data_IF_416450405933
#
_entry.id   IF_416450405933
#
_cell.length_a   1.000
_cell.length_b   1.000
_cell.length_c   1.000
_cell.angle_alpha   90.00
_cell.angle_beta   90.00
_cell.angle_gamma   90.00
#
_symmetry.space_group_name_H-M   'P 1'
#
loop_
_entity.id
_entity.type
_entity.pdbx_description
1 polymer ?
#
# COMPACT_ATOMS: atom_id res chain seq x y z
N UNK A 1 10.24 -12.99 -4.11
CA UNK A 1 9.33 -12.57 -2.76
C UNK A 1 9.81 -12.96 -1.47
N UNK A 2 10.76 -13.66 -1.01
CA UNK A 2 11.71 -13.21 0.24
C UNK A 2 11.94 -12.19 1.02
N UNK A 3 12.63 -11.31 -0.25
CA UNK A 3 13.04 -9.82 0.48
C UNK A 3 11.82 -9.08 1.08
N UNK A 4 10.89 -8.90 -0.66
CA UNK A 4 9.28 -8.62 0.05
C UNK A 4 8.60 -8.95 1.15
N UNK A 5 8.92 -10.42 1.49
CA UNK A 5 7.86 -11.33 2.89
C UNK A 5 8.58 -10.41 4.29
N UNK A 6 10.18 -10.45 4.11
CA UNK A 6 11.50 -9.90 4.87
C UNK A 6 10.95 -8.42 5.20
N UNK A 7 11.09 -7.77 4.10
CA UNK A 7 10.58 -6.28 4.36
C UNK A 7 8.80 -6.01 5.22
N UNK A 8 8.48 -7.20 4.77
CA UNK A 8 7.05 -6.33 5.03
C UNK A 8 6.45 -7.00 6.86
N UNK A 9 7.43 -7.89 6.81
CA UNK A 9 7.54 -8.45 8.45
C UNK A 9 7.49 -6.89 9.97
N UNK A 10 8.03 -6.06 9.15
CA UNK A 10 7.98 -4.55 9.73
C UNK A 10 6.68 -4.30 10.82
N UNK A 11 5.28 -4.92 9.88
CA UNK A 11 3.84 -4.46 10.32
C UNK A 11 3.39 -5.75 11.65
N UNK A 12 2.93 -5.29 12.65
CA UNK A 12 3.04 -6.31 13.42
C UNK A 12 1.75 -7.62 12.58
N UNK A 13 0.69 -6.72 12.07
CA UNK A 13 -0.38 -7.58 11.36
C UNK A 13 -0.11 -8.29 10.22
N UNK A 14 1.42 -8.73 9.60
CA UNK A 14 1.49 -8.91 8.66
C UNK A 14 1.48 -10.26 8.95
N UNK A 15 1.56 -11.58 8.21
CA UNK A 15 1.19 -12.42 8.54
C UNK A 15 1.99 -13.47 7.00
N UNK A 16 3.16 -13.54 7.38
CA UNK A 16 4.12 -14.40 6.16
C UNK A 16 3.22 -15.63 5.48
N UNK A 17 3.06 -16.21 6.31
CA UNK A 17 2.53 -17.50 5.75
C UNK A 17 0.95 -17.45 5.21
N UNK A 18 0.33 -16.34 5.03
CA UNK A 18 -0.93 -16.03 4.52
C UNK A 18 -0.49 -15.18 3.31
N UNK A 19 0.65 -14.94 2.84
CA UNK A 19 0.93 -14.08 2.27
C UNK A 19 1.25 -14.36 0.72
N UNK A 20 0.99 -14.28 -0.50
CA UNK A 20 1.18 -14.52 -1.56
C UNK A 20 2.97 -15.34 -2.04
N UNK A 21 2.95 -16.44 -2.31
CA UNK A 21 4.01 -16.87 -2.48
C UNK A 21 4.84 -17.34 -3.63
N UNK A 22 6.38 -17.69 -4.26
CA UNK A 22 6.24 -18.04 -5.60
C UNK A 22 5.25 -18.56 -6.46
N UNK A 23 4.48 -19.47 -6.03
CA UNK A 23 3.59 -20.50 -6.94
C UNK A 23 2.35 -19.47 -7.04
N UNK A 24 1.94 -18.76 -6.45
CA UNK A 24 0.81 -17.67 -7.07
C UNK A 24 1.27 -16.54 -8.11
N UNK A 25 2.58 -16.22 -7.96
CA UNK A 25 3.39 -14.96 -8.57
C UNK A 25 3.37 -16.00 -10.22
N UNK A 26 3.87 -17.18 -10.14
CA UNK A 26 4.05 -18.21 -11.47
C UNK A 26 3.03 -17.98 -11.73
N UNK A 27 1.76 -18.47 -11.15
CA UNK A 27 0.28 -18.88 -11.76
C UNK A 27 -0.59 -17.71 -12.20
N UNK A 28 -0.05 -16.62 -11.66
CA UNK A 28 -0.44 -14.87 -12.03
C UNK A 28 0.51 -14.83 -13.79
N UNK A 29 1.66 -15.18 -13.93
CA UNK A 29 2.72 -15.45 -14.86
C UNK A 29 2.11 -15.93 -16.34
N UNK A 30 1.87 -17.35 -16.22
CA UNK A 30 1.45 -18.27 -16.34
C UNK A 30 -0.18 -17.61 -17.61
N UNK A 31 -0.92 -16.87 -16.54
CA UNK A 31 -2.21 -16.46 -16.85
C UNK A 31 -2.04 -15.12 -17.24
N UNK A 32 -1.20 -14.08 -17.50
CA UNK A 32 -1.13 -12.70 -17.73
C UNK A 32 -0.27 -12.84 -19.03
N UNK A 33 0.73 -13.70 -19.10
CA UNK A 33 1.88 -14.27 -20.35
C UNK A 33 0.76 -14.72 -21.23
N UNK A 34 0.89 -14.83 -22.47
CA UNK A 34 0.48 -15.52 -23.81
C UNK A 34 2.07 -15.98 -24.65
N UNK A 35 2.69 -16.82 -24.39
CA UNK A 35 4.11 -17.20 -24.94
C UNK A 35 3.70 -17.16 -26.49
N UNK A 36 2.47 -17.18 -26.90
CA UNK A 36 2.66 -17.12 -28.65
C UNK A 36 2.13 -15.79 -29.27
N UNK A 37 0.54 -15.17 -28.68
CA UNK A 37 -0.02 -14.32 -29.53
C UNK A 37 0.78 -13.09 -28.78
N UNK A 38 1.57 -13.09 -27.60
CA UNK A 38 2.31 -11.80 -26.84
C UNK A 38 3.69 -12.31 -26.61
N UNK A 39 4.47 -12.97 -27.38
CA UNK A 39 5.60 -13.34 -27.27
C UNK A 39 6.57 -12.33 -27.13
N UNK A 40 6.34 -10.89 -27.43
CA UNK A 40 7.71 -9.64 -26.73
C UNK A 40 7.22 -9.42 -25.28
N UNK A 41 5.70 -9.25 -25.51
CA UNK A 41 5.27 -9.28 -23.72
C UNK A 41 5.62 -10.19 -23.04
N UNK A 42 5.70 -11.53 -23.49
CA UNK A 42 5.93 -12.98 -22.56
C UNK A 42 7.64 -12.37 -22.19
N UNK A 43 8.48 -11.93 -23.19
CA UNK A 43 9.96 -12.19 -22.91
C UNK A 43 10.35 -10.76 -22.33
N UNK A 44 9.86 -9.57 -22.28
CA UNK A 44 10.00 -8.19 -21.68
C UNK A 44 9.15 -7.95 -20.37
N UNK A 45 7.96 -8.23 -20.78
CA UNK A 45 6.95 -7.63 -19.45
C UNK A 45 6.01 -8.61 -18.99
N UNK A 46 6.08 -10.12 -18.60
CA UNK A 46 5.28 -10.88 -18.52
C UNK A 46 3.74 -10.80 -17.51
N UNK A 47 4.24 -9.95 -16.80
CA UNK A 47 3.20 -9.66 -15.57
C UNK A 47 2.49 -8.37 -16.27
N UNK A 48 2.52 -7.81 -17.72
CA UNK A 48 2.06 -6.67 -18.05
C UNK A 48 1.44 -5.26 -17.77
N UNK A 49 3.06 -5.39 -16.39
CA UNK A 49 3.00 -3.89 -16.13
C UNK A 49 3.87 -2.93 -17.34
N UNK A 50 3.21 -2.06 -17.33
CA UNK A 50 3.83 -1.34 -18.36
C UNK A 50 3.18 -1.19 -19.37
N UNK A 51 1.86 -2.11 -19.82
CA UNK A 51 1.53 -2.12 -21.23
C UNK A 51 0.75 -0.97 -21.74
N UNK A 52 0.02 -1.21 -22.74
CA UNK A 52 -0.82 -0.03 -22.84
C UNK A 52 -2.40 -0.09 -22.25
N UNK A 53 -3.24 0.52 -21.45
CA UNK A 53 -4.05 0.49 -20.42
C UNK A 53 -3.52 0.03 -19.04
N UNK A 54 -2.08 0.02 -18.99
CA UNK A 54 -2.04 -1.02 -17.10
C UNK A 54 -2.14 0.63 -16.07
N UNK A 55 -2.83 -0.01 -15.10
CA UNK A 55 -2.65 1.31 -14.05
C UNK A 55 -1.56 0.76 -12.41
N UNK A 56 -0.89 -0.31 -13.08
CA UNK A 56 0.31 -0.39 -12.11
C UNK A 56 1.40 0.26 -12.16
N UNK A 57 1.93 0.57 -13.45
CA UNK A 57 3.44 1.27 -13.92
C UNK A 57 3.26 2.57 -13.32
N UNK A 58 1.86 3.40 -13.83
CA UNK A 58 1.45 4.70 -13.26
C UNK A 58 1.82 4.76 -11.81
N UNK A 59 1.00 4.09 -10.98
CA UNK A 59 1.49 3.96 -9.64
C UNK A 59 2.12 3.94 -8.96
N UNK A 60 2.87 2.70 -9.52
CA UNK A 60 4.22 2.69 -8.97
C UNK A 60 5.25 3.98 -9.42
N UNK A 61 5.09 4.51 -10.61
CA UNK A 61 6.06 5.58 -11.05
C UNK A 61 5.98 7.15 -10.23
N UNK A 62 4.91 7.43 -10.22
CA UNK A 62 4.19 8.53 -9.40
C UNK A 62 4.52 8.25 -8.10
N UNK A 63 4.98 7.16 -7.35
CA UNK A 63 5.07 6.31 -5.92
C UNK A 63 3.75 7.32 -5.62
N UNK A 64 2.83 6.46 -5.23
CA UNK A 64 1.22 6.36 -4.46
C UNK A 64 2.16 6.54 -3.16
N UNK A 65 1.32 6.97 -2.21
CA UNK A 65 1.63 7.10 -0.66
C UNK A 65 1.85 5.91 -0.73
N UNK A 66 0.64 5.07 -0.89
CA UNK A 66 0.05 3.65 -0.34
C UNK A 66 1.17 2.68 -0.76
N UNK A 67 1.50 2.62 -2.37
CA UNK A 67 2.36 1.95 -2.96
C UNK A 67 3.73 1.86 -2.49
N UNK A 68 4.15 3.34 -1.66
CA UNK A 68 5.25 3.35 -1.31
C UNK A 68 5.78 2.65 -0.08
N UNK A 69 4.99 2.57 1.10
CA UNK A 69 4.47 1.76 1.89
C UNK A 69 4.93 -0.09 1.84
N UNK A 70 5.01 -0.16 0.74
CA UNK A 70 5.38 -1.64 0.69
C UNK A 70 6.35 -1.86 -0.47
N UNK A 71 7.03 -1.04 -0.89
CA UNK A 71 8.52 -1.11 -1.40
C UNK A 71 9.75 -1.43 -0.86
N UNK A 72 10.28 -2.06 -0.94
CA UNK A 72 11.67 -2.77 -0.24
C UNK A 72 12.80 -1.79 -0.34
N UNK A 73 13.23 -1.71 0.42
CA UNK A 73 14.83 -0.78 0.51
C UNK A 73 16.11 -0.64 -0.27
N UNK A 74 15.71 -1.79 -0.80
CA UNK A 74 16.93 -2.54 -1.73
C UNK A 74 16.65 -1.58 -3.13
N UNK A 75 18.10 -1.59 -3.55
CA UNK A 75 18.43 -0.76 -4.81
C UNK A 75 17.69 -1.24 -6.08
N UNK A 76 17.38 -2.83 -6.38
CA UNK A 76 16.51 -3.57 -7.24
C UNK A 76 15.03 -3.30 -6.75
N UNK A 77 14.40 -2.78 -5.88
CA UNK A 77 13.46 -2.41 -5.65
C UNK A 77 12.87 -1.48 -5.71
N UNK A 78 13.99 -0.23 -5.51
CA UNK A 78 13.98 1.06 -5.40
C UNK A 78 13.67 2.15 -6.59
N UNK A 79 14.65 1.11 -7.25
CA UNK A 79 14.91 1.88 -8.49
C UNK A 79 14.86 1.15 -9.76
N UNK A 80 13.24 0.93 -10.05
CA UNK A 80 12.27 0.83 -11.18
C UNK A 80 12.10 2.11 -12.19
N UNK A 81 12.20 1.91 -13.54
CA UNK A 81 11.71 2.53 -14.26
C UNK A 81 11.24 2.37 -15.14
N UNK A 82 10.25 3.21 -15.83
CA UNK A 82 9.18 2.44 -17.20
C UNK A 82 10.04 1.62 -18.17
N UNK A 83 11.56 2.42 -18.93
CA UNK A 83 12.23 1.30 -19.30
C UNK A 83 12.89 0.22 -18.99
N UNK A 84 12.77 0.02 -17.55
CA UNK A 84 13.17 -1.30 -17.05
C UNK A 84 12.12 -2.14 -16.90
N UNK A 85 10.77 -1.94 -16.18
CA UNK A 85 9.78 -2.37 -16.37
C UNK A 85 8.99 -2.87 -17.72
N UNK A 86 9.40 -2.33 -19.01
CA UNK A 86 8.65 -2.52 -20.00
C UNK A 86 9.65 -3.45 -20.82
N UNK A 87 11.05 -3.59 -20.67
CA UNK A 87 12.06 -4.00 -21.16
C UNK A 87 12.87 -4.98 -20.32
N UNK A 88 12.77 -5.32 -19.10
CA UNK A 88 13.96 -6.31 -18.07
C UNK A 88 12.56 -7.14 -17.30
N UNK A 89 12.31 -8.91 -17.52
CA UNK A 89 10.87 -9.15 -17.24
C UNK A 89 11.40 -9.45 -15.46
N UNK A 90 12.77 -9.41 -15.40
CA UNK A 90 13.22 -9.13 -13.57
C UNK A 90 12.71 -8.29 -12.87
N UNK A 91 12.49 -6.71 -13.25
CA UNK A 91 12.00 -5.73 -13.20
C UNK A 91 10.53 -5.58 -13.45
N UNK A 92 9.97 -6.24 -14.31
CA UNK A 92 8.54 -6.57 -14.54
C UNK A 92 7.85 -7.02 -13.51
N UNK A 93 8.44 -8.08 -12.68
CA UNK A 93 8.16 -9.15 -11.73
C UNK A 93 7.98 -8.42 -10.62
N UNK A 94 8.88 -7.62 -10.53
CA UNK A 94 9.02 -7.08 -9.21
C UNK A 94 7.92 -5.94 -9.32
N UNK A 95 8.11 -5.19 -10.43
CA UNK A 95 7.34 -3.80 -10.01
C UNK A 95 5.35 -4.78 -10.00
N UNK A 96 5.09 -5.56 -10.91
CA UNK A 96 4.09 -6.55 -10.44
C UNK A 96 3.64 -7.09 -8.89
N UNK A 97 4.98 -7.63 -8.26
CA UNK A 97 4.87 -8.01 -7.12
C UNK A 97 4.12 -6.24 -5.50
N UNK A 98 4.75 -5.69 -6.02
CA UNK A 98 4.43 -4.51 -5.67
C UNK A 98 3.56 -3.85 -5.77
N UNK A 99 3.12 -3.99 -6.84
CA UNK A 99 1.49 -3.46 -7.04
C UNK A 99 0.40 -5.05 -6.47
N UNK A 100 0.64 -5.92 -6.67
CA UNK A 100 -0.48 -6.94 -6.20
C UNK A 100 0.15 -6.64 -4.84
N UNK A 101 1.13 -6.45 -3.87
CA UNK A 101 1.56 -6.08 -2.42
C UNK A 101 0.74 -4.85 -1.65
N UNK A 102 0.24 -4.39 -2.70
CA UNK A 102 -0.28 -2.30 -2.24
C UNK A 102 -1.80 -2.80 -2.60
N UNK A 103 -2.53 -3.67 -3.44
CA UNK A 103 -3.46 -3.76 -3.76
C UNK A 103 -3.77 -5.15 -2.46
N UNK A 104 -2.91 -5.96 -2.11
CA UNK A 104 -4.07 -6.45 -1.22
C UNK A 104 -3.35 -6.28 0.37
N UNK A 105 -2.97 -5.02 0.64
CA UNK A 105 -2.85 -4.21 2.00
C UNK A 105 -3.94 -3.01 2.00
N UNK A 106 -4.47 -3.05 3.09
CA UNK A 106 -5.40 -1.86 3.84
C UNK A 106 -4.88 -1.07 4.74
N UNK A 107 -4.97 0.31 3.59
CA UNK A 107 -4.68 1.24 4.15
C UNK A 107 -5.39 2.36 4.65
N UNK A 108 -5.30 3.53 5.47
CA UNK A 108 -5.85 4.52 6.03
C UNK A 108 -5.55 5.64 6.23
N UNK A 109 -5.71 7.00 5.73
CA UNK A 109 -5.08 8.09 6.92
C UNK A 109 -5.49 7.90 8.06
N UNK A 110 -4.43 8.14 8.50
CA UNK A 110 -4.86 8.19 9.99
C UNK A 110 -3.86 9.26 10.91
N UNK A 111 -4.20 9.60 12.15
CA UNK A 111 -3.06 11.07 12.47
C UNK A 111 -1.88 10.25 13.52
N UNK A 112 -0.82 10.37 13.17
CA UNK A 112 0.46 9.65 13.69
C UNK A 112 1.88 10.64 14.94
N UNK A 113 1.69 10.14 15.50
CA UNK A 113 2.69 11.50 16.22
C UNK A 113 3.85 11.28 15.78
N UNK A 114 4.50 12.51 15.77
CA UNK A 114 6.02 12.69 15.79
C UNK A 114 6.50 11.83 16.47
N UNK A 115 7.46 10.78 15.75
CA UNK A 115 8.23 9.56 16.26
C UNK A 115 9.58 10.30 16.77
N UNK A 116 10.50 11.66 16.38
CA UNK A 116 11.35 12.31 16.79
C UNK A 116 10.96 13.68 17.48
N UNK A 117 9.99 13.61 18.24
CA UNK A 117 9.52 14.94 19.10
C UNK A 117 8.39 14.32 19.85
N UNK A 118 8.78 13.37 21.45
CA UNK A 118 7.74 13.43 22.10
C UNK A 118 7.76 14.77 23.24
N UNK A 119 7.46 15.64 22.97
CA UNK A 119 7.10 16.55 23.93
C UNK A 119 5.77 17.21 23.81
N UNK A 120 5.22 17.19 24.73
CA UNK A 120 3.72 17.81 25.06
C UNK A 120 3.71 19.16 25.36
N UNK A 121 3.41 19.68 23.98
CA UNK A 121 3.24 21.11 23.88
C UNK A 121 1.70 21.68 24.28
N UNK A 122 1.87 23.01 24.69
CA UNK A 122 0.47 23.77 24.98
C UNK A 122 -0.02 24.59 23.81
N UNK A 123 -1.60 24.63 23.40
CA UNK A 123 -1.55 26.31 21.94
C UNK A 123 -2.97 27.34 23.26
N UNK A 124 -2.58 28.19 23.14
CA UNK A 124 -3.80 28.91 23.90
C UNK A 124 -4.44 28.90 22.78
N UNK A 125 -6.11 28.90 22.86
CA UNK A 125 -7.07 29.31 22.09
C UNK A 125 -7.12 30.79 22.12
N UNK A 126 -7.31 31.12 20.73
CA UNK A 126 -7.44 32.59 19.99
C UNK A 126 -7.69 32.83 19.02
N UNK A 127 -9.31 33.11 18.99
CA UNK A 127 -9.98 33.61 17.46
C UNK A 127 -9.09 34.56 16.96
N UNK A 128 -8.72 35.50 17.81
CA UNK A 128 -7.44 36.58 16.73
C UNK A 128 -6.63 36.33 16.10
N UNK A 129 -5.81 34.95 16.33
CA UNK A 129 -4.63 33.86 16.25
C UNK A 129 -5.16 33.35 15.14
N UNK A 130 -6.43 33.15 15.04
CA UNK A 130 -6.87 32.44 14.29
C UNK A 130 -7.12 31.11 14.28
N UNK A 131 -7.09 30.88 15.66
CA UNK A 131 -7.12 29.54 16.63
C UNK A 131 -8.51 28.98 17.27
N UNK A 132 -9.64 29.73 16.70
CA UNK A 132 -10.95 29.09 17.22
C UNK A 132 -11.47 28.27 17.41
N UNK A 133 -11.23 26.86 17.04
CA UNK A 133 -11.48 25.61 16.76
C UNK A 133 -10.11 24.46 16.67
N UNK A 134 -10.58 23.56 17.56
CA UNK A 134 -9.49 22.54 16.99
C UNK A 134 -9.04 21.83 15.56
N UNK A 135 -9.95 22.50 14.85
CA UNK A 135 -9.69 22.60 13.03
C UNK A 135 -8.68 23.48 12.92
N UNK A 136 -9.06 24.38 13.45
CA UNK A 136 -8.26 26.23 12.76
C UNK A 136 -7.08 25.65 13.51
N UNK A 137 -6.68 25.59 14.19
CA UNK A 137 -5.33 25.08 15.25
C UNK A 137 -4.53 24.09 14.31
N UNK A 138 -4.57 22.84 14.04
CA UNK A 138 -4.86 21.95 13.12
C UNK A 138 -3.95 22.47 11.91
N UNK A 139 -4.70 22.99 11.18
CA UNK A 139 -4.96 23.99 10.21
C UNK A 139 -3.33 24.77 10.21
N UNK A 140 -2.39 25.24 10.99
CA UNK A 140 -1.99 25.81 11.44
C UNK A 140 -0.04 24.66 11.75
N UNK A 141 0.01 24.60 10.54
CA UNK A 141 1.27 23.57 10.34
C UNK A 141 2.50 24.20 10.42
N UNK A 142 2.14 25.29 10.49
CA UNK A 142 3.90 26.26 10.72
C UNK A 142 4.42 26.03 12.22
N UNK A 143 3.54 26.33 13.02
CA UNK A 143 3.58 27.30 14.27
C UNK A 143 3.40 25.98 15.52
N UNK A 144 1.70 25.22 14.92
CA UNK A 144 1.77 23.95 15.86
C UNK A 144 2.21 22.87 15.49
N UNK A 145 1.60 22.44 14.27
CA UNK A 145 2.30 21.25 13.79
C UNK A 145 2.02 19.68 14.21
N UNK A 146 0.20 19.91 14.48
CA UNK A 146 -0.49 18.64 14.96
C UNK A 146 -2.35 18.33 13.88
N UNK A 147 -3.02 17.29 14.65
CA UNK A 147 -3.87 17.11 13.59
C UNK A 147 -4.67 17.12 15.03
N UNK A 148 -6.19 17.45 14.39
CA UNK A 148 -7.23 17.61 15.35
C UNK A 148 -7.44 16.00 16.09
N UNK A 149 -7.32 15.09 15.48
CA UNK A 149 -7.44 14.00 16.38
C UNK A 149 -6.48 13.57 17.06
N UNK A 150 -5.01 14.14 17.45
CA UNK A 150 -4.27 14.44 18.39
C UNK A 150 -5.10 15.42 19.51
N UNK A 151 -5.15 16.42 19.16
CA UNK A 151 -5.89 17.73 19.61
C UNK A 151 -7.29 17.11 20.42
N UNK A 152 -8.10 16.26 20.07
CA UNK A 152 -9.01 15.36 20.12
C UNK A 152 -8.62 14.37 21.35
N UNK A 153 -8.13 14.05 21.42
CA UNK A 153 -7.08 12.44 21.88
C UNK A 153 -6.51 12.96 23.55
N UNK A 154 -5.49 14.30 23.35
CA UNK A 154 -5.25 15.20 24.26
C UNK A 154 -6.19 15.40 24.94
N UNK A 155 -6.82 16.05 24.72
CA UNK A 155 -7.31 16.88 25.24
C UNK A 155 -9.05 16.24 25.50
N UNK A 156 -9.28 14.96 25.90
CA UNK A 156 -11.08 14.44 26.62
C UNK A 156 -11.60 15.28 27.11
N UNK A 157 -12.80 15.22 26.47
CA UNK A 157 -14.10 16.46 27.37
C UNK A 157 -13.94 17.50 26.67
N UNK A 158 -12.93 18.31 25.70
CA UNK A 158 -13.13 19.55 25.39
C UNK A 158 -14.13 19.38 23.59
N UNK A 159 -15.14 20.05 23.99
CA UNK A 159 -15.97 20.58 22.98
C UNK A 159 -14.95 20.71 21.19
N UNK A 160 -14.62 20.27 20.39
CA UNK A 160 -13.73 20.58 19.47
C UNK A 160 -13.76 21.87 18.71
N UNK A 161 -15.56 22.24 18.53
CA UNK A 161 -15.43 23.44 17.83
C UNK A 161 -16.51 24.51 18.81
N UNK A 162 -16.04 24.38 19.83
CA UNK A 162 -16.63 25.88 20.88
C UNK A 162 -15.79 25.69 21.83
N UNK A 163 -14.13 26.23 21.72
CA UNK A 163 -13.45 26.34 22.36
C UNK A 163 -13.59 28.23 23.15
N UNK A 164 -12.66 27.99 23.76
CA UNK A 164 -12.81 29.76 24.84
C UNK A 164 -11.75 30.37 24.41
N UNK A 165 -11.51 31.42 24.56
CA UNK A 165 -10.30 32.62 23.93
C UNK A 165 -10.21 32.31 25.99
N UNK A 166 -8.38 32.09 25.25
CA UNK A 166 -7.41 31.99 26.69
C UNK A 166 -7.57 30.39 26.90
N UNK A 167 -8.47 29.99 26.38
CA UNK A 167 -8.42 28.37 26.96
C UNK A 167 -7.23 27.70 26.35
N UNK A 168 -6.44 26.38 27.24
CA UNK A 168 -5.29 25.93 27.00
C UNK A 168 -5.62 24.49 26.69
N UNK A 169 -4.90 24.02 25.42
CA UNK A 169 -5.38 22.96 25.22
C UNK A 169 -3.74 22.38 24.83
N UNK A 170 -3.65 20.71 24.63
CA UNK A 170 -2.04 20.50 25.58
C UNK A 170 -2.20 19.59 23.72
N UNK A 171 -1.25 18.90 23.30
CA UNK A 171 -0.67 18.63 22.23
C UNK A 171 0.75 17.90 21.95
N UNK A 172 0.49 16.97 21.38
CA UNK A 172 1.79 16.23 20.32
C UNK A 172 1.60 17.46 19.14
N UNK A 173 2.91 17.21 18.88
CA UNK A 173 3.51 17.33 17.35
C UNK A 173 2.80 15.82 16.26
N UNK A 174 2.86 16.24 15.34
CA UNK A 174 1.76 14.82 14.55
C UNK A 174 1.30 15.28 13.32
N UNK A 175 1.33 14.27 12.35
CA UNK A 175 0.21 14.56 10.88
C UNK A 175 -0.42 13.50 10.66
N UNK A 176 -1.38 13.57 9.00
CA UNK A 176 -1.94 12.71 8.85
C UNK A 176 -0.95 11.82 8.04
N UNK A 177 -1.19 10.47 8.00
CA UNK A 177 0.34 9.45 7.63
C UNK A 177 -0.87 8.34 7.03
N UNK A 178 -0.84 7.84 5.72
CA UNK A 178 -1.01 6.50 5.35
C UNK A 178 -0.57 5.38 6.17
N UNK A 179 -1.38 4.47 6.57
CA UNK A 179 -0.39 3.79 7.45
C UNK A 179 -1.47 2.28 6.87
N UNK A 180 -0.42 1.04 6.96
CA UNK A 180 -1.09 -0.22 6.81
C UNK A 180 -1.68 -0.70 7.90
N UNK A 181 -3.23 -1.53 8.42
CA UNK A 181 -3.41 -1.50 9.40
C UNK A 181 -3.89 -3.35 8.95
N UNK A 182 -3.86 -3.59 7.66
CA UNK A 182 -4.33 -4.83 7.57
C UNK A 182 -4.35 -5.74 6.59
N UNK A 183 -4.17 -7.00 6.08
CA UNK A 183 -4.16 -7.51 4.74
C UNK A 183 -5.07 -8.43 4.12
N UNK A 184 -5.12 -8.58 2.89
CA UNK A 184 -6.41 -9.27 1.90
C UNK A 184 -5.60 -10.68 2.38
N UNK A 185 -5.51 -11.17 3.45
CA UNK A 185 -4.91 -12.72 3.69
C UNK A 185 -5.95 -13.56 4.26
N UNK A 186 -6.22 -15.11 4.15
CA UNK A 186 -5.16 -15.97 3.37
C UNK A 186 -5.21 -15.16 1.36
N UNK A 187 -4.69 -15.53 0.45
CA UNK A 187 -4.79 -15.02 -0.91
C UNK A 187 -4.71 -16.54 -1.19
N UNK A 188 -5.75 -16.04 -2.01
CA UNK A 188 -6.37 -16.98 -3.20
C UNK A 188 -6.82 -16.42 -4.82
N UNK A 189 -7.18 -17.19 -5.53
CA UNK A 189 -7.37 -16.57 -7.05
C UNK A 189 -8.49 -15.97 -7.08
N UNK A 190 -9.74 -15.92 -6.11
CA UNK A 190 -10.81 -15.00 -6.28
C UNK A 190 -10.18 -13.57 -5.81
N UNK A 191 -9.41 -13.54 -4.88
CA UNK A 191 -8.50 -11.80 -4.18
C UNK A 191 -7.30 -11.78 -5.63
N UNK A 192 -6.79 -12.38 -5.98
CA UNK A 192 -5.98 -12.24 -7.11
C UNK A 192 -6.64 -11.26 -8.14
N UNK A 193 -7.64 -12.00 -8.51
CA UNK A 193 -8.69 -12.02 -10.23
C UNK A 193 -8.95 -10.75 -8.98
N UNK A 194 -9.85 -10.50 -8.23
CA UNK A 194 -10.51 -9.13 -7.76
C UNK A 194 -9.48 -7.56 -7.74
N UNK A 195 -8.20 -8.35 -7.06
CA UNK A 195 -7.51 -7.17 -6.59
C UNK A 195 -6.29 -6.69 -7.64
N UNK A 196 -5.93 -7.67 -8.25
CA UNK A 196 -4.96 -7.28 -9.48
C UNK A 196 -5.21 -7.13 -10.80
N UNK A 197 -5.73 -7.80 -11.17
CA UNK A 197 -6.59 -7.89 -12.36
C UNK A 197 -7.77 -6.67 -12.65
N UNK A 198 -8.52 -6.64 -11.42
CA UNK A 198 -9.78 -5.98 -10.82
C UNK A 198 -11.20 -6.01 -12.14
N UNK A 199 -10.89 -7.40 -12.59
CA UNK A 199 -12.19 -7.82 -12.64
C UNK A 199 -12.49 -7.41 -14.35
N UNK A 200 -11.27 -7.44 -15.05
CA UNK A 200 -11.00 -7.04 -16.53
C UNK A 200 -11.33 -8.43 -17.33
N UNK A 201 -10.91 -9.75 -16.90
CA UNK A 201 -11.07 -10.60 -17.67
C UNK A 201 -12.40 -11.72 -16.44
N UNK A 202 -13.13 -11.82 -16.99
CA UNK A 202 -14.04 -12.60 -16.13
C UNK A 202 -13.92 -14.19 -15.79
N UNK A 203 -13.07 -14.85 -17.15
CA UNK A 203 -12.54 -16.05 -16.51
C UNK A 203 -10.85 -16.13 -15.87
N UNK A 204 -10.61 -14.92 -15.06
CA UNK A 204 -8.75 -14.34 -14.47
C UNK A 204 -9.24 -15.45 -13.31
N UNK A 205 -10.26 -15.39 -12.15
CA UNK A 205 -10.00 -16.16 -11.21
C UNK A 205 -9.89 -18.12 -11.79
N UNK A 206 -10.35 -18.31 -12.50
CA UNK A 206 -10.64 -19.96 -13.17
C UNK A 206 -9.47 -20.07 -13.27
N UNK A 207 -8.67 -19.37 -14.38
CA UNK A 207 -7.41 -19.25 -15.27
C UNK A 207 -6.62 -19.97 -14.20
N UNK A 208 -6.12 -18.41 -13.01
CA UNK A 208 -4.87 -19.04 -12.10
C UNK A 208 -5.17 -19.70 -11.13
N UNK A 209 -6.21 -19.87 -10.81
CA UNK A 209 -6.67 -21.32 -9.98
C UNK A 209 -6.47 -22.24 -10.23
N UNK A 210 -6.67 -22.39 -11.86
CA UNK A 210 -6.49 -23.96 -12.70
C UNK A 210 -4.27 -23.95 -12.84
N UNK A 211 -4.01 -23.13 -13.31
CA UNK A 211 -2.53 -22.98 -13.10
C UNK A 211 -1.78 -23.23 -11.37
N UNK A 212 -2.36 -22.50 -10.41
CA UNK A 212 -2.13 -23.03 -9.27
C UNK A 212 -1.92 -24.36 -8.99
N UNK A 213 -3.20 -24.95 -9.14
CA UNK A 213 -3.62 -26.41 -8.94
C UNK A 213 -2.54 -27.40 -9.78
N UNK A 214 -2.14 -26.59 -10.42
CA UNK A 214 -1.31 -27.72 -11.46
C UNK A 214 -0.02 -27.22 -10.82
N UNK A 215 0.66 -25.88 -10.27
CA UNK A 215 1.96 -26.11 -10.29
C UNK A 215 2.34 -26.39 -8.38
N UNK A 216 1.22 -26.73 -7.74
CA UNK A 216 1.02 -26.39 -6.29
C UNK A 216 0.85 -28.25 -6.37
N UNK A 217 0.83 -29.55 -7.23
CA UNK A 217 0.37 -30.33 -7.38
C UNK A 217 -0.86 -30.71 -6.72
N UNK A 218 -1.57 -30.19 -6.57
CA UNK A 218 -3.12 -30.48 -6.19
C UNK A 218 -4.12 -31.06 -7.13
N UNK A 219 -3.88 -30.82 -8.28
CA UNK A 219 -4.38 -31.22 -9.39
C UNK A 219 -3.95 -33.09 -9.29
N UNK A 220 -5.04 -33.96 -8.94
CA UNK A 220 -4.48 -35.34 -8.48
C UNK A 220 -3.52 -35.72 -10.06
N UNK A 221 -2.45 -36.57 -9.34
CA UNK A 221 -1.90 -37.29 -10.66
C UNK A 221 -2.61 -38.51 -10.94
N UNK A 222 -3.32 -37.88 -12.20
CA UNK A 222 -4.10 -39.06 -12.94
C UNK A 222 -2.55 -40.02 -13.43
N UNK A 223 -2.81 -40.61 -12.98
CA UNK A 223 -1.63 -41.91 -13.60
C UNK A 223 -2.15 -42.79 -14.81
#
# INVERSE_FOLDING_TARGET
MSEMKKYLQKYDNFNSDLCPDWIWIKSMLWTEGHPVDFEYEWEHRPLRIGVAGDAGAPALLNKDEAISLVIPTGAEWQNLTLSKITNDPYSNIRAAIIYLMNKLSLSDQISVDDPNDKTIYTVKVSTADGHGTMDAIALDRRRIGTTKEILERENPGVNPTRLHNGQELRYCKGSKQRVIFGWRFPVNAKIIAQQYNGGGDAAYEAKVDYVHSLLSGSMGREK
#
